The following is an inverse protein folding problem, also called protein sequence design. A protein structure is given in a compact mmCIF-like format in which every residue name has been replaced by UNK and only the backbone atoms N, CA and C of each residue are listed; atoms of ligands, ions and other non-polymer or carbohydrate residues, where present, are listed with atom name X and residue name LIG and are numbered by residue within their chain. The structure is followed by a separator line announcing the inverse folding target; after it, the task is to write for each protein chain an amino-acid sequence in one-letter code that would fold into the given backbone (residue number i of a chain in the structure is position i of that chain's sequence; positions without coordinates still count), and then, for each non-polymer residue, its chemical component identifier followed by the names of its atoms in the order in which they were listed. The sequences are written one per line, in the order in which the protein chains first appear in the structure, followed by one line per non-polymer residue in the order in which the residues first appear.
data_IF_635652292967
#
_entry.id   IF_635652292967
#
_cell.length_a   1.000
_cell.length_b   1.000
_cell.length_c   1.000
_cell.angle_alpha   90.00
_cell.angle_beta   90.00
_cell.angle_gamma   90.00
#
_symmetry.space_group_name_H-M   'P 1'
#
loop_
_entity.id
_entity.type
_entity.pdbx_description
1 polymer ?
#
# COMPACT_ATOMS: atom_id res chain seq x y z
N UNK A 1 2.60 -14.87 -23.28
CA UNK A 1 2.65 -14.06 -22.02
C UNK A 1 4.05 -13.37 -21.69
N UNK A 2 4.51 -12.14 -22.01
CA UNK A 2 6.03 -11.80 -21.67
C UNK A 2 5.69 -11.00 -20.53
N UNK A 3 6.32 -11.17 -19.61
CA UNK A 3 6.65 -10.83 -18.12
C UNK A 3 6.92 -9.26 -18.29
N UNK A 4 5.97 -8.73 -17.71
CA UNK A 4 6.74 -7.26 -17.51
C UNK A 4 7.86 -7.03 -17.20
N UNK A 5 8.47 -6.04 -17.49
CA UNK A 5 10.20 -5.74 -17.09
C UNK A 5 10.51 -5.18 -16.30
N UNK A 6 11.31 -5.41 -15.74
CA UNK A 6 11.90 -4.80 -13.96
C UNK A 6 11.29 -3.75 -13.26
N UNK A 7 11.35 -3.12 -14.48
CA UNK A 7 11.45 -1.42 -14.22
C UNK A 7 9.72 -1.30 -13.89
N UNK A 8 8.81 -1.80 -13.90
CA UNK A 8 7.34 -1.96 -13.76
C UNK A 8 7.20 -2.01 -12.48
N UNK A 9 8.09 -2.89 -12.04
CA UNK A 9 8.06 -3.35 -10.46
C UNK A 9 8.56 -2.47 -9.41
N UNK A 10 9.44 -1.46 -9.83
CA UNK A 10 9.35 -0.54 -8.69
C UNK A 10 8.25 0.41 -8.07
N UNK A 11 7.28 0.71 -8.66
CA UNK A 11 6.15 1.20 -8.24
C UNK A 11 4.99 -0.10 -7.86
N UNK A 12 4.51 0.19 -6.66
CA UNK A 12 3.39 -0.90 -6.01
C UNK A 12 2.38 0.02 -5.31
N UNK A 13 1.30 -0.39 -6.33
CA UNK A 13 0.03 0.17 -5.12
C UNK A 13 -0.14 -0.37 -4.32
N UNK A 14 -0.80 -0.18 -3.05
CA UNK A 14 -1.33 -0.27 -1.83
C UNK A 14 -2.99 -0.14 -1.92
N UNK A 15 -3.36 -0.92 -2.23
CA UNK A 15 -5.13 -0.98 -2.54
C UNK A 15 -6.04 -1.43 -1.71
N UNK A 16 -7.16 -1.06 -1.46
CA UNK A 16 -8.22 -1.81 -0.92
C UNK A 16 -9.74 -1.39 -0.68
N UNK A 17 -10.39 -1.92 -1.02
CA UNK A 17 -11.98 -1.37 -1.45
C UNK A 17 -12.31 -0.92 -0.16
N UNK A 18 -12.08 -0.99 1.12
CA UNK A 18 -13.01 -0.48 2.58
C UNK A 18 -11.64 0.79 3.09
N UNK A 19 -12.74 1.83 3.29
CA UNK A 19 -11.89 2.56 4.30
C UNK A 19 -11.65 1.85 5.56
N UNK A 20 -10.14 2.08 6.24
CA UNK A 20 -10.12 1.95 7.48
C UNK A 20 -9.34 0.34 7.21
N UNK A 21 -9.30 -0.81 6.41
CA UNK A 21 -8.28 -1.61 6.11
C UNK A 21 -7.12 -2.22 6.57
N UNK A 22 -6.82 -0.60 6.74
CA UNK A 22 -5.09 -0.44 6.93
C UNK A 22 -4.39 -0.62 5.57
N UNK A 23 -4.48 0.20 4.45
CA UNK A 23 -3.78 0.27 3.43
C UNK A 23 -2.57 1.26 3.99
N UNK A 24 -2.48 2.91 4.63
CA UNK A 24 -1.36 3.57 4.78
C UNK A 24 -0.44 2.63 5.56
N UNK A 25 -1.17 2.01 6.79
CA UNK A 25 -0.09 0.79 7.87
C UNK A 25 0.56 -0.23 7.18
N UNK A 26 -0.16 -0.88 5.81
CA UNK A 26 0.31 -1.37 4.98
C UNK A 26 1.51 -1.07 4.32
N UNK A 27 1.06 0.22 3.77
CA UNK A 27 2.24 1.09 2.76
C UNK A 27 3.71 1.53 4.02
N UNK A 28 3.53 1.79 4.75
CA UNK A 28 3.94 2.62 5.97
C UNK A 28 5.63 0.90 6.40
N UNK A 29 4.47 -0.26 6.87
CA UNK A 29 4.86 -1.32 7.02
C UNK A 29 5.60 -2.68 5.87
N UNK A 30 5.62 -2.32 4.95
CA UNK A 30 6.59 -2.20 3.24
C UNK A 30 7.50 -1.75 3.01
N UNK A 31 7.28 -0.17 3.46
CA UNK A 31 8.49 0.43 3.56
C UNK A 31 9.55 0.23 4.36
N UNK A 32 9.15 0.27 5.81
CA UNK A 32 10.26 0.10 6.84
C UNK A 32 10.92 -1.76 6.28
N UNK A 33 10.10 -2.39 5.77
CA UNK A 33 10.59 -3.99 5.54
C UNK A 33 11.61 -3.45 4.07
N UNK A 34 11.27 -2.56 3.22
CA UNK A 34 12.50 -2.33 2.39
C UNK A 34 13.87 -1.80 3.08
N UNK A 35 13.39 -0.71 4.03
CA UNK A 35 15.04 0.03 4.66
C UNK A 35 15.75 -1.07 5.38
N UNK A 36 15.24 -1.77 5.68
CA UNK A 36 15.91 -3.17 6.17
C UNK A 36 16.38 -4.09 5.28
N UNK A 37 16.62 -3.94 3.82
CA UNK A 37 16.92 -4.65 2.91
C UNK A 37 18.29 -3.84 2.38
N UNK A 38 18.58 -2.79 2.86
CA UNK A 38 19.21 -1.65 2.17
C UNK A 38 18.71 -0.66 1.12
N UNK A 39 17.26 -0.49 1.23
CA UNK A 39 16.69 0.65 0.21
C UNK A 39 16.45 1.62 0.59
N UNK A 40 15.60 2.57 0.22
CA UNK A 40 14.98 3.83 0.64
C UNK A 40 14.16 4.29 -0.33
N UNK A 41 13.00 3.85 0.25
CA UNK A 41 11.78 3.75 -0.58
C UNK A 41 11.08 4.67 -0.20
N UNK A 42 10.07 5.73 -1.34
CA UNK A 42 9.15 6.47 -1.03
C UNK A 42 8.05 5.81 -0.98
N UNK A 43 6.95 6.54 0.38
CA UNK A 43 5.69 6.15 -0.07
C UNK A 43 5.35 7.70 -0.02
N UNK A 44 4.30 7.44 -1.06
CA UNK A 44 3.12 8.21 -1.66
C UNK A 44 1.69 8.40 -1.12
N UNK A 45 1.18 9.62 -0.50
CA UNK A 45 -0.14 9.52 -0.43
C UNK A 45 -1.22 10.03 -1.66
N UNK A 46 -2.04 8.86 -2.51
CA UNK A 46 -2.53 9.19 -3.29
C UNK A 46 -4.41 9.02 -2.86
N UNK A 47 -4.82 9.12 -1.47
CA UNK A 47 -5.63 9.56 -1.11
C UNK A 47 -6.05 11.17 -0.76
N UNK A 48 -5.97 11.66 -1.55
CA UNK A 48 -6.57 13.32 -1.50
C UNK A 48 -7.83 14.14 -0.76
N UNK A 49 -8.31 12.74 -0.60
CA UNK A 49 -10.16 13.76 0.05
C UNK A 49 -10.14 13.28 2.07
N UNK A 50 -9.01 12.04 1.78
CA UNK A 50 -8.43 12.16 3.35
C UNK A 50 -7.57 11.02 3.93
N UNK A 51 -6.19 12.21 3.32
CA UNK A 51 -5.24 11.98 3.64
C UNK A 51 -3.96 11.85 5.22
N UNK A 52 -3.80 10.99 5.76
CA UNK A 52 -3.25 10.34 6.74
C UNK A 52 -1.88 10.04 6.57
N UNK A 53 -1.60 9.90 6.00
CA UNK A 53 -0.32 9.03 5.48
C UNK A 53 0.92 9.96 6.11
N UNK A 54 0.57 12.01 6.10
CA UNK A 54 1.55 12.84 6.38
C UNK A 54 1.53 13.24 8.22
N UNK A 55 0.52 12.72 9.35
CA UNK A 55 0.25 12.38 10.41
C UNK A 55 1.54 11.02 10.64
N UNK A 56 1.08 10.14 10.13
CA UNK A 56 1.22 9.30 10.76
C UNK A 56 2.87 9.00 10.44
N UNK A 57 3.54 9.47 9.22
CA UNK A 57 4.49 9.60 8.88
C UNK A 57 5.39 11.15 9.66
N UNK A 58 4.80 11.58 10.51
CA UNK A 58 5.37 12.72 11.07
C UNK A 58 6.22 13.73 10.38
N UNK A 59 5.49 14.20 9.09
CA UNK A 59 5.99 14.86 8.17
C UNK A 59 5.21 15.88 7.63
N UNK A 60 5.49 17.17 7.29
CA UNK A 60 4.19 18.39 7.06
C UNK A 60 3.49 17.90 5.95
N UNK A 61 2.23 18.39 5.76
CA UNK A 61 1.39 18.34 4.66
C UNK A 61 2.24 18.58 3.12
N UNK A 62 2.55 19.72 3.50
CA UNK A 62 3.28 20.50 2.44
C UNK A 62 4.93 20.36 2.49
N UNK A 63 5.90 20.55 1.44
CA UNK A 63 5.23 20.11 -0.20
C UNK A 63 4.51 18.92 -0.45
N UNK A 64 3.77 18.59 -1.05
CA UNK A 64 3.03 17.38 -1.23
C UNK A 64 2.54 17.17 -3.20
N UNK A 65 1.86 16.52 -2.88
CA UNK A 65 1.55 15.87 -4.78
C UNK A 65 1.67 17.69 -6.10
N UNK A 66 0.88 18.75 -5.10
CA UNK A 66 0.71 19.49 -6.02
C UNK A 66 1.82 20.46 -6.01
N UNK A 67 2.98 20.25 -6.18
CA UNK A 67 4.01 20.62 -6.11
C UNK A 67 5.35 19.59 -6.76
N UNK A 68 5.18 18.71 -7.05
CA UNK A 68 5.31 17.50 -7.27
C UNK A 68 4.75 17.55 -9.04
N UNK A 69 3.85 17.75 -9.32
CA UNK A 69 2.65 18.41 -10.45
C UNK A 69 3.04 19.80 -11.08
N UNK A 70 3.53 20.84 -10.27
CA UNK A 70 3.83 21.78 -10.42
C UNK A 70 5.27 21.82 -11.37
N UNK A 71 6.07 20.93 -11.39
CA UNK A 71 7.00 20.36 -12.36
C UNK A 71 8.17 20.65 -10.79
N UNK A 72 8.28 20.65 -10.00
CA UNK A 72 9.56 20.39 -8.77
C UNK A 72 9.88 19.41 -8.91
N UNK A 73 11.32 18.94 -8.63
CA UNK A 73 12.46 18.36 -8.32
C UNK A 73 11.58 16.99 -7.19
N UNK A 74 11.52 15.99 -7.10
CA UNK A 74 11.53 14.65 -6.40
C UNK A 74 11.94 15.37 -4.84
N UNK A 75 13.29 15.38 -4.93
CA UNK A 75 14.47 15.72 -4.19
C UNK A 75 14.03 17.27 -3.17
N UNK A 76 13.04 17.83 -3.73
CA UNK A 76 12.27 19.49 -3.07
C UNK A 76 10.83 18.98 -2.36
N UNK A 77 9.98 17.71 -2.76
CA UNK A 77 9.22 17.58 -2.29
C UNK A 77 8.91 16.65 -1.53
N UNK A 78 9.72 15.84 -1.55
CA UNK A 78 10.23 14.34 -1.04
C UNK A 78 10.64 15.12 0.72
N UNK A 79 10.24 14.33 1.65
CA UNK A 79 10.05 14.82 2.63
C UNK A 79 10.45 13.39 3.89
N UNK A 80 12.02 13.20 4.52
CA UNK A 80 12.10 12.61 5.52
C UNK A 80 11.30 12.39 6.46
N UNK A 81 10.51 10.97 6.59
CA UNK A 81 9.94 10.48 7.68
C UNK A 81 10.56 10.69 9.32
N UNK A 82 10.03 11.67 10.17
CA UNK A 82 10.83 11.40 11.57
C UNK A 82 9.82 10.13 12.01
N UNK A 83 8.76 9.86 12.41
CA UNK A 83 8.53 8.02 12.94
C UNK A 83 8.91 6.80 11.96
N UNK A 84 9.03 6.88 10.45
CA UNK A 84 9.88 5.66 10.23
C UNK A 84 11.06 5.84 9.63
N UNK A 85 12.39 6.34 10.03
CA UNK A 85 13.75 6.15 9.97
C UNK A 85 14.10 5.70 8.10
N UNK A 86 14.53 6.71 7.16
CA UNK A 86 15.15 5.77 6.07
C UNK A 86 13.74 6.04 5.07
N UNK A 87 12.74 5.84 5.44
CA UNK A 87 12.21 5.89 4.79
C UNK A 87 10.95 7.70 3.89
N UNK A 88 11.07 7.80 2.94
CA UNK A 88 11.03 9.18 2.37
C UNK A 88 9.33 9.23 1.76
N UNK A 89 8.68 10.69 2.10
CA UNK A 89 7.18 10.65 2.29
C UNK A 89 6.56 11.43 1.16
N UNK A 90 6.04 11.57 0.28
CA UNK A 90 5.64 12.17 -0.76
C UNK A 90 4.16 12.66 0.04
N UNK A 91 3.51 13.44 0.81
CA UNK A 91 2.59 13.71 1.22
C UNK A 91 1.30 14.28 -0.06
N UNK A 92 0.15 14.14 -0.11
CA UNK A 92 -0.82 14.39 -0.64
C UNK A 92 -1.05 15.64 -0.67
N UNK A 93 -1.09 16.46 0.08
CA UNK A 93 -0.81 17.98 -0.22
C UNK A 93 -2.65 18.80 -0.01
N UNK A 94 -2.36 20.07 0.21
CA UNK A 94 -3.84 20.81 0.87
C UNK A 94 -4.58 21.15 -0.32
N UNK A 95 -3.96 21.62 -1.62
CA UNK A 95 -4.19 21.75 -3.14
C UNK A 95 -5.31 20.60 -3.70
N UNK A 96 -6.20 20.75 -4.76
CA UNK A 96 -6.58 19.76 -5.77
C UNK A 96 -5.12 19.66 -6.61
N UNK A 97 -5.09 19.10 -7.23
CA UNK A 97 -4.04 18.58 -8.06
C UNK A 97 -4.25 17.25 -9.11
N UNK A 98 -3.53 17.20 -10.36
CA UNK A 98 -3.38 16.29 -10.96
C UNK A 98 -2.49 15.09 -10.42
N UNK A 99 -3.08 14.21 -10.07
CA UNK A 99 -2.53 13.31 -8.90
C UNK A 99 -1.85 12.31 -10.19
N UNK A 100 -2.48 12.28 -11.52
CA UNK A 100 -1.52 11.33 -12.14
C UNK A 100 -0.51 11.80 -13.03
N UNK A 101 -0.40 13.33 -13.15
CA UNK A 101 0.71 14.08 -13.68
C UNK A 101 1.63 13.78 -12.50
N UNK A 102 1.49 14.03 -11.32
CA UNK A 102 2.29 13.92 -9.44
C UNK A 102 2.98 12.57 -9.87
N UNK A 103 2.21 11.59 -10.32
CA UNK A 103 3.08 10.49 -9.54
C UNK A 103 3.34 9.63 -10.69
N UNK A 104 2.77 10.15 -12.12
CA UNK A 104 4.53 10.07 -13.30
C UNK A 104 5.81 10.48 -13.60
N UNK A 105 5.76 12.06 -12.45
CA UNK A 105 7.47 12.18 -12.13
C UNK A 105 8.07 11.51 -11.00
N UNK A 106 7.38 10.63 -10.41
CA UNK A 106 7.74 9.60 -9.92
C UNK A 106 8.95 8.75 -10.96
N UNK A 107 8.51 8.21 -12.22
CA UNK A 107 9.25 7.31 -12.78
C UNK A 107 11.04 7.04 -12.81
N UNK A 108 11.03 8.17 -12.77
CA UNK A 108 12.51 8.77 -12.85
C UNK A 108 13.30 8.26 -11.39
N UNK A 109 12.54 8.03 -10.76
CA UNK A 109 13.32 7.48 -9.34
C UNK A 109 13.54 5.96 -9.36
N UNK A 110 14.69 5.96 -9.24
CA UNK A 110 15.56 4.43 -8.88
C UNK A 110 15.25 3.67 -7.60
N UNK A 111 14.37 3.95 -7.19
CA UNK A 111 14.01 3.72 -5.83
C UNK A 111 12.95 3.22 -6.00
N UNK A 112 11.81 2.21 -4.51
CA UNK A 112 11.14 1.86 -4.62
C UNK A 112 9.82 2.62 -4.07
N UNK A 113 9.10 3.04 -4.86
CA UNK A 113 7.55 3.94 -4.46
C UNK A 113 6.17 2.98 -4.73
N UNK A 114 5.97 3.15 -3.08
CA UNK A 114 4.51 2.36 -2.56
C UNK A 114 3.72 3.59 -2.68
N UNK A 115 2.44 3.42 -3.52
CA UNK A 115 1.40 4.26 -3.17
C UNK A 115 0.46 3.73 -2.27
N UNK A 116 -0.12 5.08 -1.66
CA UNK A 116 -1.03 4.21 -0.80
C UNK A 116 -2.45 4.91 -1.49
N UNK A 117 -3.09 4.55 -1.82
CA UNK A 117 -4.22 4.59 -2.55
C UNK A 117 -5.31 4.95 -1.69
N UNK A 118 -6.69 5.87 -2.53
CA UNK A 118 -7.88 5.95 -1.70
C UNK A 118 -8.68 5.07 -2.05
N UNK A 119 -9.85 4.81 -0.81
CA UNK A 119 -10.71 3.50 -0.62
C UNK A 119 -11.53 3.20 -1.89
N UNK A 120 -12.06 2.13 -1.88
CA UNK A 120 -13.00 1.97 -3.15
C UNK A 120 -12.92 1.50 -4.39
N UNK A 121 -13.68 1.47 -5.57
CA UNK A 121 -13.34 1.13 -7.15
C UNK A 121 -13.99 2.12 -7.67
N UNK A 122 -13.83 3.81 -7.00
CA UNK A 122 -14.24 4.59 -8.01
C UNK A 122 -12.87 5.50 -8.71
N UNK A 123 -13.27 6.48 -9.80
CA UNK A 123 -11.77 6.85 -10.33
C UNK A 123 -10.53 7.08 -9.64
N UNK A 124 -10.85 7.80 -8.53
CA UNK A 124 -9.72 8.46 -7.75
C UNK A 124 -8.95 7.05 -7.69
N UNK A 125 -9.83 6.13 -7.38
CA UNK A 125 -8.90 4.81 -6.98
C UNK A 125 -7.78 4.28 -8.60
N UNK A 126 -8.81 4.75 -8.96
CA UNK A 126 -7.88 4.10 -10.61
C UNK A 126 -6.97 4.85 -10.63
N UNK A 127 -6.81 6.07 -10.45
CA UNK A 127 -5.38 6.90 -11.12
C UNK A 127 -4.28 6.06 -10.26
N UNK A 128 -4.12 5.64 -9.27
CA UNK A 128 -2.63 5.34 -8.52
C UNK A 128 -2.32 4.00 -9.30
N UNK A 129 -3.24 3.34 -9.61
CA UNK A 129 -3.44 1.88 -10.11
C UNK A 129 -2.55 2.30 -11.10
N UNK A 130 -2.80 2.88 -12.28
CA UNK A 130 -2.23 3.19 -13.72
C UNK A 130 -1.11 3.45 -13.17
N UNK A 131 -0.28 4.19 -12.27
CA UNK A 131 0.74 4.15 -11.87
C UNK A 131 1.88 3.65 -11.57
N UNK A 132 1.05 2.23 -11.28
CA UNK A 132 1.87 1.48 -10.62
C UNK A 132 2.23 0.04 -11.62
N UNK A 133 2.91 -0.65 -11.39
CA UNK A 133 3.31 -1.62 -12.14
C UNK A 133 2.97 -2.89 -12.13
N UNK A 134 2.14 -2.98 -10.30
CA UNK A 134 1.51 -4.55 -9.49
C UNK A 134 0.53 -3.55 -8.42
N UNK A 135 0.09 -4.60 -7.82
CA UNK A 135 -0.56 -4.32 -6.66
C UNK A 135 -0.64 -4.72 -5.46
N UNK A 136 -0.71 -4.40 -4.04
CA UNK A 136 -1.12 -4.66 -3.15
C UNK A 136 -2.62 -4.68 -2.80
N UNK A 137 -2.99 -6.01 -2.52
CA UNK A 137 -4.23 -5.84 -1.97
C UNK A 137 -4.18 -6.13 -0.83
N UNK A 138 -5.00 -4.77 -0.07
CA UNK A 138 -5.35 -4.98 1.18
C UNK A 138 -6.38 -5.29 1.68
N UNK A 139 -6.84 -6.41 2.91
CA UNK A 139 -8.04 -6.80 3.02
C UNK A 139 -8.34 -7.58 4.94
N UNK A 140 -9.29 -7.28 5.42
CA UNK A 140 -9.56 -7.79 6.62
C UNK A 140 -10.17 -9.58 6.54
N UNK A 141 -10.85 -9.60 7.80
CA UNK A 141 -11.48 -11.06 7.75
C UNK A 141 -12.75 -10.80 7.39
N UNK A 142 -13.27 -10.03 6.86
CA UNK A 142 -14.78 -9.72 7.23
C UNK A 142 -15.03 -9.76 5.67
N UNK A 143 -16.20 -10.56 5.70
CA UNK A 143 -16.56 -10.64 4.19
C UNK A 143 -16.79 -9.70 3.11
N UNK A 144 -17.19 -8.59 3.63
CA UNK A 144 -17.31 -7.86 2.79
C UNK A 144 -16.09 -6.46 2.23
N UNK A 145 -15.15 -6.53 3.48
CA UNK A 145 -13.44 -6.21 2.94
C UNK A 145 -13.16 -7.37 1.98
N UNK A 146 -13.31 -8.69 2.30
CA UNK A 146 -12.78 -9.80 1.14
C UNK A 146 -13.63 -9.57 -0.28
N UNK A 147 -15.06 -9.05 -0.01
CA UNK A 147 -15.51 -8.81 -1.23
C UNK A 147 -15.21 -7.61 -2.32
N UNK A 148 -14.93 -6.65 -1.60
CA UNK A 148 -14.33 -5.28 -2.12
C UNK A 148 -13.17 -5.30 -2.64
N UNK A 149 -12.11 -6.07 -1.63
CA UNK A 149 -10.50 -6.20 -2.12
C UNK A 149 -10.96 -7.45 -3.17
N UNK A 150 -11.92 -7.94 -3.75
CA UNK A 150 -12.18 -8.99 -4.98
C UNK A 150 -12.08 -7.63 -6.33
N UNK A 151 -13.12 -7.36 -5.98
CA UNK A 151 -13.46 -5.34 -6.78
C UNK A 151 -12.27 -4.91 -6.94
N UNK A 152 -11.47 -4.72 -6.39
CA UNK A 152 -9.93 -4.30 -6.48
C UNK A 152 -9.28 -4.47 -7.20
N UNK A 153 -8.99 -5.94 -6.94
CA UNK A 153 -8.30 -6.99 -7.50
C UNK A 153 -8.63 -7.07 -9.01
N UNK A 154 -10.31 -7.10 -9.69
CA UNK A 154 -10.26 -6.95 -10.63
C UNK A 154 -10.10 -5.68 -11.26
N UNK A 155 -10.22 -4.44 -10.51
CA UNK A 155 -9.96 -2.83 -11.22
C UNK A 155 -8.24 -2.95 -11.69
N UNK A 156 -7.61 -3.40 -10.56
CA UNK A 156 -6.02 -3.16 -11.04
C UNK A 156 -6.10 -4.37 -12.02
N UNK A 157 -6.06 -5.12 -12.19
CA UNK A 157 -5.95 -5.96 -13.35
C UNK A 157 -6.51 -5.24 -14.59
N UNK A 158 -7.54 -4.83 -15.01
CA UNK A 158 -7.90 -4.16 -15.81
C UNK A 158 -7.26 -3.01 -16.14
N UNK A 159 -6.32 -2.68 -15.35
CA UNK A 159 -5.52 -1.02 -15.33
C UNK A 159 -3.79 -1.53 -15.68
N UNK A 160 -3.90 -2.52 -16.22
CA UNK A 160 -2.37 -3.42 -16.15
C UNK A 160 -1.35 -2.91 -14.59
N UNK A 161 -1.98 -3.10 -13.30
CA UNK A 161 -1.27 -3.22 -12.45
C UNK A 161 -2.07 -4.65 -11.34
N UNK A 162 -1.50 -5.81 -11.98
CA UNK A 162 -2.37 -7.25 -11.57
C UNK A 162 -2.06 -7.11 -10.00
N UNK A 163 -2.47 -8.10 -9.10
CA UNK A 163 -2.50 -7.67 -7.48
C UNK A 163 -1.18 -9.04 -7.42
N UNK A 164 -0.39 -8.82 -6.92
CA UNK A 164 0.56 -9.27 -7.19
C UNK A 164 0.92 -10.34 -5.22
N UNK A 165 0.21 -9.44 -4.31
CA UNK A 165 0.42 -9.94 -2.67
C UNK A 165 -1.30 -9.48 -2.29
N UNK A 166 -2.12 -10.54 -1.57
CA UNK A 166 -2.94 -9.55 -0.32
C UNK A 166 -2.52 -9.98 0.94
N UNK A 167 -2.71 -8.64 1.30
CA UNK A 167 -2.11 -8.87 2.83
C UNK A 167 -3.91 -8.78 3.43
N UNK A 168 -4.07 -9.75 4.09
CA UNK A 168 -5.17 -9.95 5.11
C UNK A 168 -4.67 -9.62 6.54
N UNK A 169 -5.24 -8.44 7.12
CA UNK A 169 -5.28 -7.88 8.35
C UNK A 169 -5.99 -8.91 9.38
N UNK A 170 -5.38 -9.18 9.92
CA UNK A 170 -6.21 -10.18 10.86
C UNK A 170 -6.38 -9.48 12.78
N UNK A 171 -7.41 -9.83 13.11
CA UNK A 171 -7.20 -8.85 14.43
C UNK A 171 -6.51 -10.49 15.69
N UNK A 172 -5.37 -10.16 16.54
CA UNK A 172 -4.98 -11.55 17.09
C UNK A 172 -5.87 -11.51 18.02
N UNK A 173 -6.51 -13.51 18.20
CA UNK A 173 -6.83 -13.79 19.56
C UNK A 173 -6.15 -13.25 20.59
N UNK A 174 -7.54 -12.59 21.51
CA UNK A 174 -6.90 -12.57 22.37
C UNK A 174 -6.28 -13.18 23.62
N UNK A 175 -5.61 -13.22 24.80
CA UNK A 175 -5.40 -14.29 26.00
C UNK A 175 -5.94 -14.88 26.00
N UNK A 176 -7.42 -15.66 25.85
CA UNK A 176 -8.13 -16.51 26.27
C UNK A 176 -8.61 -17.17 24.75
N UNK A 177 -8.58 -16.98 23.73
CA UNK A 177 -9.16 -17.79 22.73
C UNK A 177 -8.32 -18.78 22.07
N UNK A 178 -8.15 -19.72 23.01
CA UNK A 178 -7.73 -20.73 22.43
C UNK A 178 -9.11 -21.76 21.85
N UNK A 179 -8.84 -22.41 20.78
CA UNK A 179 -9.54 -22.72 19.80
C UNK A 179 -11.15 -22.53 19.50
N UNK A 180 -11.36 -21.34 18.70
CA UNK A 180 -12.50 -21.56 17.79
C UNK A 180 -12.15 -22.10 16.69
N UNK A 181 -11.75 -23.41 16.15
CA UNK A 181 -11.93 -24.12 15.32
C UNK A 181 -13.15 -23.40 14.54
N UNK A 182 -12.56 -22.52 13.52
CA UNK A 182 -13.31 -21.72 12.24
C UNK A 182 -13.28 -23.09 11.21
N UNK A 183 -14.77 -23.91 11.14
CA UNK A 183 -15.61 -24.67 10.48
C UNK A 183 -16.01 -23.65 9.66
N UNK A 184 -15.61 -23.03 9.07
CA UNK A 184 -16.46 -22.01 8.43
C UNK A 184 -17.29 -22.76 7.41
N UNK A 185 -18.43 -22.35 7.47
CA UNK A 185 -19.89 -22.26 6.11
C UNK A 185 -19.36 -22.59 4.63
N UNK A 186 -19.22 -24.04 3.74
CA UNK A 186 -18.96 -23.05 2.77
C UNK A 186 -19.30 -21.79 1.94
N UNK A 187 -19.23 -20.88 2.24
CA UNK A 187 -19.27 -19.90 1.73
C UNK A 187 -18.20 -20.06 1.12
N UNK A 188 -18.79 -19.35 -0.63
CA UNK A 188 -17.50 -19.24 -1.69
C UNK A 188 -16.61 -17.91 -1.14
N UNK A 189 -15.31 -18.83 -1.21
CA UNK A 189 -14.11 -18.31 -1.00
C UNK A 189 -13.76 -17.57 -1.75
N UNK A 190 -14.19 -16.10 -2.12
CA UNK A 190 -13.43 -15.35 -2.91
C UNK A 190 -11.98 -14.77 -2.88
N UNK A 191 -11.52 -15.80 -3.62
CA UNK A 191 -10.08 -16.11 -3.86
C UNK A 191 -9.92 -15.07 -4.75
N UNK A 192 -8.86 -13.94 -4.32
CA UNK A 192 -8.06 -13.18 -5.47
C UNK A 192 -7.21 -13.81 -6.37
N UNK A 193 -7.76 -14.36 -7.82
CA UNK A 193 -7.24 -14.88 -8.76
C UNK A 193 -5.57 -14.43 -8.34
N UNK A 194 -4.25 -15.23 -8.81
CA UNK A 194 -3.09 -15.42 -9.34
C UNK A 194 -2.67 -13.98 -7.61
N UNK A 195 -3.32 -14.27 -6.66
CA UNK A 195 -2.08 -13.38 -5.56
C UNK A 195 -1.97 -13.94 -4.59
N UNK A 196 -0.38 -14.06 -3.78
CA UNK A 196 -0.14 -14.30 -2.79
C UNK A 196 -0.84 -14.01 -1.41
N UNK A 197 -1.52 -14.59 -0.55
CA UNK A 197 -2.23 -14.40 0.85
C UNK A 197 -1.11 -14.38 1.35
N UNK A 198 -0.98 -13.34 2.44
CA UNK A 198 -0.14 -13.14 3.51
C UNK A 198 -0.83 -12.59 4.73
N UNK A 199 -1.25 -13.07 6.13
CA UNK A 199 -2.22 -12.52 6.88
C UNK A 199 -0.93 -11.60 7.83
N UNK A 200 -1.18 -10.45 8.25
CA UNK A 200 -0.83 -9.31 9.22
C UNK A 200 -1.49 -9.47 9.94
N UNK A 201 -0.72 -9.31 11.40
CA UNK A 201 -1.33 -9.09 12.77
C UNK A 201 -1.85 -7.46 12.44
N UNK A 202 -3.14 -7.04 13.03
CA UNK A 202 -3.53 -5.66 13.48
C UNK A 202 -3.02 -5.20 14.47
N UNK A 203 -1.37 -4.80 14.59
CA UNK A 203 -1.51 -3.85 15.36
C UNK A 203 -1.98 -3.05 16.42
N UNK A 204 -1.63 -2.89 17.81
CA UNK A 204 -2.48 -1.30 18.42
C UNK A 204 -1.07 -0.66 18.12
N UNK A 205 -0.74 0.07 17.70
CA UNK A 205 0.46 0.74 17.61
C UNK A 205 1.29 1.36 16.11
N UNK A 206 2.49 1.73 16.20
CA UNK A 206 3.37 2.23 14.69
C UNK A 206 3.76 0.68 14.39
N UNK A 207 3.13 0.21 13.34
CA UNK A 207 3.62 -0.89 12.67
C UNK A 207 4.90 -1.40 12.58
N UNK A 208 5.37 -2.61 13.16
CA UNK A 208 6.67 -3.37 13.29
C UNK A 208 7.24 -2.86 14.50
N UNK A 209 6.53 -2.56 15.38
CA UNK A 209 7.18 -2.49 16.91
C UNK A 209 7.47 -4.42 17.30
N UNK A 210 6.59 -5.28 17.00
CA UNK A 210 6.76 -6.69 17.03
C UNK A 210 7.67 -7.41 15.66
N UNK A 211 8.08 -8.98 16.12
CA UNK A 211 8.99 -9.54 14.91
C UNK A 211 7.97 -10.12 14.16
N UNK A 212 6.98 -10.58 14.87
CA UNK A 212 6.06 -11.55 14.02
C UNK A 212 5.55 -10.58 12.65
N UNK A 213 5.00 -9.01 12.87
CA UNK A 213 4.71 -8.01 12.16
C UNK A 213 5.69 -7.81 10.77
N UNK A 214 6.99 -7.56 11.67
CA UNK A 214 8.37 -7.45 10.82
C UNK A 214 7.89 -8.40 9.50
N UNK A 215 8.37 -9.89 10.14
CA UNK A 215 8.85 -10.98 9.16
C UNK A 215 7.48 -11.20 8.24
N UNK A 216 6.00 -10.79 8.55
CA UNK A 216 5.77 -10.85 7.73
C UNK A 216 5.69 -9.84 6.50
N UNK A 217 5.70 -7.98 6.83
CA UNK A 217 5.82 -7.47 5.78
C UNK A 217 7.17 -8.09 5.24
N UNK A 218 8.38 -8.75 5.41
CA UNK A 218 9.50 -8.87 4.83
C UNK A 218 8.89 -9.82 3.73
N UNK A 219 8.61 -11.23 3.98
CA UNK A 219 7.89 -11.96 2.94
C UNK A 219 6.84 -11.60 1.87
N UNK A 220 6.56 -9.90 2.55
CA UNK A 220 5.09 -9.26 1.26
C UNK A 220 6.58 -9.04 0.35
N UNK A 221 7.41 -8.21 0.86
CA UNK A 221 8.88 -7.26 0.03
C UNK A 221 9.34 -8.59 -0.64
N UNK A 222 9.33 -9.53 -0.52
CA UNK A 222 10.30 -10.55 -1.28
C UNK A 222 9.32 -11.52 -2.30
N UNK A 223 7.76 -11.47 -1.96
CA UNK A 223 6.87 -11.98 -2.97
C UNK A 223 6.58 -10.93 -4.21
N UNK A 224 6.75 -9.33 -3.47
CA UNK A 224 7.11 -8.63 -4.69
C UNK A 224 8.41 -8.69 -5.53
N UNK A 225 9.03 -8.86 -5.00
CA UNK A 225 10.65 -9.49 -5.87
C UNK A 225 11.95 -8.55 -5.65
N UNK A 226 11.71 -7.62 -4.53
CA UNK A 226 12.47 -6.55 -3.85
C UNK A 226 13.64 -7.68 -2.67
#
# INVERSE_FOLDING_TARGET
MTRPARADRTRVAVAGGKGGCGKTTTALGLALALVRRGHRPVVADADVDVPDLHIRAGVDREPGLPALAAGYRPARVLQASSTFPGVDVLAAGSASTDTDAALRRLDDLARPVLIDCPAGVGPDAATPLRAAGCTVVVTTSDTQSREDAAKTARMATALDAPPTVTVRRAREPGPGGANGSAAGSPGTRHRIPESREVSVPEASGPPLRDDRTRERYERVVAALGW
#
